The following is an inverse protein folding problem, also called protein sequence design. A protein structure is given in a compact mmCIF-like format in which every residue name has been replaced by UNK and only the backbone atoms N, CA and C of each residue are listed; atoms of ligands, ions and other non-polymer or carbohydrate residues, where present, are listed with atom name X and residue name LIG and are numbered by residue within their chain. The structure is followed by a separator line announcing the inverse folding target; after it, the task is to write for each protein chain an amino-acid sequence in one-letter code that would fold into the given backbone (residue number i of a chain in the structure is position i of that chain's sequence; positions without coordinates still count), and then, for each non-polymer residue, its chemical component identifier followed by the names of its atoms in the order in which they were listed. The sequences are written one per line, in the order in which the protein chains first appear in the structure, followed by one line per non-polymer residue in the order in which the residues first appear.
data_IF_121326416134
#
_entry.id   IF_121326416134
#
_cell.length_a   1.000
_cell.length_b   1.000
_cell.length_c   1.000
_cell.angle_alpha   90.00
_cell.angle_beta   90.00
_cell.angle_gamma   90.00
#
_symmetry.space_group_name_H-M   'P 1'
#
loop_
_entity.id
_entity.type
_entity.pdbx_description
1 polymer ?
#
# COMPACT_ATOMS: atom_id res chain seq x y z
N UNK A 1 11.21 -7.90 -25.62
CA UNK A 1 11.33 -9.08 -24.43
C UNK A 1 11.91 -8.15 -23.53
N UNK A 2 11.78 -8.05 -22.63
CA UNK A 2 12.53 -7.47 -21.37
C UNK A 2 13.13 -8.53 -20.64
N UNK A 3 14.52 -8.64 -20.19
CA UNK A 3 14.87 -9.58 -19.60
C UNK A 3 14.05 -9.68 -18.01
N UNK A 4 13.41 -10.89 -17.69
CA UNK A 4 13.24 -11.32 -16.77
C UNK A 4 13.66 -10.54 -15.51
N UNK A 5 12.89 -9.61 -14.89
CA UNK A 5 13.36 -8.98 -13.59
C UNK A 5 13.53 -10.29 -11.93
N UNK A 6 15.16 -9.88 -11.33
CA UNK A 6 15.55 -10.60 -10.21
C UNK A 6 15.02 -9.79 -9.10
N UNK A 7 14.44 -10.05 -8.10
CA UNK A 7 13.95 -9.53 -7.11
C UNK A 7 14.71 -10.18 -5.74
N UNK A 8 14.72 -10.38 -5.13
CA UNK A 8 14.91 -11.12 -3.69
C UNK A 8 13.97 -10.53 -2.55
N UNK A 9 13.23 -9.51 -2.78
CA UNK A 9 12.34 -9.36 -1.90
C UNK A 9 10.82 -8.51 -2.64
N UNK A 10 9.61 -8.60 -2.48
CA UNK A 10 8.56 -8.06 -2.58
C UNK A 10 7.67 -7.26 -1.23
N UNK A 11 7.35 -6.26 -1.38
CA UNK A 11 6.60 -5.29 -0.07
C UNK A 11 5.26 -4.84 -1.01
N UNK A 12 4.40 -5.22 -0.56
CA UNK A 12 3.20 -4.06 -0.51
C UNK A 12 2.42 -3.36 0.13
N UNK A 13 1.70 -2.43 -0.61
CA UNK A 13 1.13 -1.38 -0.17
C UNK A 13 -0.18 -2.01 0.63
N UNK A 14 -0.96 -1.76 1.58
CA UNK A 14 -2.06 -2.50 2.12
C UNK A 14 -3.21 -1.22 2.23
N UNK A 15 -3.43 -0.36 2.20
CA UNK A 15 -4.99 0.09 1.90
C UNK A 15 -5.22 0.46 0.42
N UNK A 16 -6.13 -0.41 -0.17
CA UNK A 16 -6.40 -0.21 -1.92
C UNK A 16 -5.51 -1.13 -2.63
N UNK A 17 -4.65 -1.88 -2.07
CA UNK A 17 -3.98 -3.24 -2.46
C UNK A 17 -3.90 -4.67 -1.96
N UNK A 18 -3.48 -4.66 -0.76
CA UNK A 18 -4.53 -5.52 -0.35
C UNK A 18 -5.42 -5.58 0.37
N UNK A 19 -5.70 -4.47 0.94
CA UNK A 19 -7.39 -4.85 1.27
C UNK A 19 -8.00 -3.67 0.67
N UNK A 20 -9.46 -4.14 0.24
CA UNK A 20 -10.37 -3.34 -0.50
C UNK A 20 -10.74 -2.47 0.13
N UNK A 21 -11.05 -1.02 -0.42
CA UNK A 21 -11.50 -0.01 0.04
C UNK A 21 -12.74 0.33 -0.04
N UNK A 22 -13.37 -0.57 -0.87
CA UNK A 22 -15.29 -1.12 -1.04
C UNK A 22 -16.22 -0.77 -0.13
N UNK A 23 -15.77 -1.16 1.09
CA UNK A 23 -16.32 -1.27 1.92
C UNK A 23 -16.70 0.10 2.96
N UNK A 24 -15.81 0.96 2.59
CA UNK A 24 -15.86 2.64 3.10
C UNK A 24 -17.33 3.24 2.93
N UNK A 25 -17.54 2.80 1.60
CA UNK A 25 -18.81 3.11 1.06
C UNK A 25 -19.91 3.19 2.21
N UNK A 26 -20.43 2.17 2.62
CA UNK A 26 -21.46 1.05 3.27
C UNK A 26 -20.87 2.18 4.74
N UNK A 27 -19.55 2.35 5.13
CA UNK A 27 -19.21 2.50 6.27
C UNK A 27 -19.54 4.49 6.58
N UNK A 28 -19.40 4.43 5.23
CA UNK A 28 -19.57 6.43 5.18
C UNK A 28 -21.33 6.19 5.05
N UNK A 29 -21.63 5.32 4.60
CA UNK A 29 -23.41 5.56 4.51
C UNK A 29 -24.64 5.75 6.14
N UNK A 30 -23.52 5.22 6.92
CA UNK A 30 -24.32 5.42 8.47
C UNK A 30 -24.38 6.63 8.90
N UNK A 31 -23.34 7.61 8.36
CA UNK A 31 -22.69 8.76 9.03
C UNK A 31 -24.12 10.20 7.61
N UNK A 32 -24.23 9.95 6.16
CA UNK A 32 -25.24 10.00 5.42
C UNK A 32 -25.99 9.27 4.30
N UNK A 33 -27.10 8.93 4.80
CA UNK A 33 -27.55 7.57 3.67
C UNK A 33 -27.81 8.36 2.40
N UNK A 34 -27.43 7.08 1.85
CA UNK A 34 -27.26 7.21 0.15
C UNK A 34 -26.17 8.38 -0.59
N UNK A 35 -25.42 9.15 0.26
CA UNK A 35 -24.00 9.62 0.14
C UNK A 35 -22.73 8.89 0.36
N UNK A 36 -22.33 8.01 1.04
CA UNK A 36 -21.38 6.74 1.81
C UNK A 36 -20.49 7.09 0.32
N UNK A 37 -20.30 6.61 -0.71
CA UNK A 37 -19.58 6.85 -1.70
C UNK A 37 -18.65 7.88 -1.96
N UNK A 38 -19.72 8.84 -1.96
CA UNK A 38 -18.78 10.52 -2.08
C UNK A 38 -18.09 10.93 -1.04
N UNK A 39 -18.46 10.33 -0.15
CA UNK A 39 -18.27 11.17 1.20
C UNK A 39 -16.55 10.33 1.58
N UNK A 40 -16.76 8.90 1.24
CA UNK A 40 -15.39 7.83 1.47
C UNK A 40 -14.33 8.39 0.34
N UNK A 41 -15.03 8.13 -0.55
CA UNK A 41 -13.97 8.98 -1.95
C UNK A 41 -13.34 10.49 -1.63
N UNK A 42 -14.47 11.76 -1.01
CA UNK A 42 -13.59 12.84 -1.00
C UNK A 42 -13.01 12.45 0.41
N UNK A 43 -13.04 11.81 1.20
CA UNK A 43 -12.48 11.46 2.91
C UNK A 43 -11.33 10.92 2.33
N UNK A 44 -10.99 10.04 1.36
CA UNK A 44 -9.43 9.20 0.95
C UNK A 44 -8.82 10.41 0.12
N UNK A 45 -9.48 11.07 -0.47
CA UNK A 45 -8.18 12.10 -1.24
C UNK A 45 -8.11 12.75 0.08
N UNK A 46 -8.46 13.81 1.02
CA UNK A 46 -8.54 14.66 1.72
C UNK A 46 -7.39 14.10 2.59
N UNK A 47 -7.68 12.55 3.03
CA UNK A 47 -6.66 11.74 4.19
C UNK A 47 -4.93 11.64 3.10
N UNK A 48 -5.44 11.44 2.37
CA UNK A 48 -4.04 11.72 1.45
C UNK A 48 -2.80 12.77 1.17
N UNK A 49 -3.68 13.87 0.98
CA UNK A 49 -3.53 15.53 0.97
C UNK A 49 -2.91 15.50 2.24
N UNK A 50 -3.33 15.95 3.27
CA UNK A 50 -3.08 15.92 4.74
C UNK A 50 -1.84 15.17 5.26
N UNK A 51 -1.80 13.60 4.69
CA UNK A 51 -0.27 13.28 4.64
C UNK A 51 0.57 13.58 4.04
N UNK A 52 0.64 14.19 2.62
CA UNK A 52 1.40 14.70 1.84
C UNK A 52 1.65 16.14 2.51
N UNK A 53 0.51 16.87 3.02
CA UNK A 53 0.91 18.04 3.30
C UNK A 53 2.10 18.07 4.75
N UNK A 54 1.39 16.72 5.64
CA UNK A 54 2.22 17.03 7.27
C UNK A 54 3.61 16.66 6.33
N UNK A 55 3.62 15.36 5.59
CA UNK A 55 5.34 15.36 5.65
C UNK A 55 6.27 16.25 5.04
N UNK A 56 5.30 17.16 3.90
CA UNK A 56 6.21 18.29 3.13
C UNK A 56 6.57 19.65 4.14
N UNK A 57 5.75 19.70 5.15
CA UNK A 57 5.29 20.94 6.40
C UNK A 57 6.72 20.26 7.76
N UNK A 58 7.33 18.86 7.37
CA UNK A 58 7.66 17.81 8.72
C UNK A 58 6.92 17.85 9.93
N UNK A 59 5.23 17.83 9.74
CA UNK A 59 4.70 17.86 11.33
C UNK A 59 3.60 17.03 10.81
N UNK A 60 4.50 15.62 11.74
CA UNK A 60 4.27 14.47 12.05
C UNK A 60 3.13 14.26 12.87
N UNK A 61 2.12 13.62 12.48
CA UNK A 61 0.99 12.60 13.18
C UNK A 61 0.85 11.17 12.76
N UNK A 62 0.35 10.79 13.69
CA UNK A 62 -0.12 9.23 13.83
C UNK A 62 -1.14 9.35 12.32
N UNK A 63 -1.28 7.92 11.53
CA UNK A 63 -1.71 8.23 10.34
C UNK A 63 -3.60 7.75 11.38
N UNK A 64 -3.63 7.16 12.40
CA UNK A 64 -5.20 7.27 12.81
C UNK A 64 -5.87 8.69 13.02
N UNK A 65 -4.97 9.83 13.35
CA UNK A 65 -5.21 11.06 13.72
C UNK A 65 -5.87 11.74 12.55
N UNK A 66 -4.39 11.47 11.48
CA UNK A 66 -5.03 11.71 10.32
C UNK A 66 -6.53 11.46 9.12
N UNK A 67 -6.74 9.96 9.48
CA UNK A 67 -7.57 9.68 9.35
C UNK A 67 -8.77 9.96 10.02
N UNK A 68 -9.19 10.00 11.12
CA UNK A 68 -10.17 10.34 11.95
C UNK A 68 -10.35 12.60 11.44
N UNK A 69 -9.45 13.10 11.86
CA UNK A 69 -8.75 14.82 11.14
C UNK A 69 -9.84 14.91 9.94
N UNK A 70 -9.45 13.88 9.18
CA UNK A 70 -9.57 14.21 7.59
C UNK A 70 -11.36 13.43 7.08
N UNK A 71 -12.07 12.59 8.14
CA UNK A 71 -12.92 12.79 7.96
C UNK A 71 -13.96 13.68 8.67
N UNK A 72 -13.65 14.52 9.63
CA UNK A 72 -14.27 15.08 10.52
C UNK A 72 -14.41 16.46 9.51
N UNK A 73 -13.12 16.77 8.62
CA UNK A 73 -13.32 17.96 7.87
C UNK A 73 -13.85 17.71 6.69
N UNK A 74 -13.92 16.61 6.58
CA UNK A 74 -15.10 16.08 5.04
C UNK A 74 -16.61 15.88 5.43
N UNK A 75 -16.74 15.46 6.36
CA UNK A 75 -18.19 15.76 6.63
C UNK A 75 -18.56 17.49 6.87
N UNK A 76 -17.72 17.65 7.74
CA UNK A 76 -18.14 19.48 7.49
C UNK A 76 -17.67 20.15 5.81
N UNK A 77 -17.17 19.51 5.17
CA UNK A 77 -17.42 20.15 4.13
C UNK A 77 -18.98 19.90 2.98
N UNK A 78 -19.44 18.82 3.76
CA UNK A 78 -20.53 18.13 3.65
C UNK A 78 -21.70 19.06 4.03
N UNK A 79 -21.33 19.21 5.30
CA UNK A 79 -22.51 20.15 5.58
C UNK A 79 -23.39 19.10 6.94
N UNK A 80 -22.78 18.08 7.31
CA UNK A 80 -23.08 17.23 8.23
C UNK A 80 -22.24 17.28 9.50
N UNK A 81 -20.76 18.32 9.34
CA UNK A 81 -19.92 17.79 10.71
C UNK A 81 -20.32 18.17 12.30
N UNK A 82 -21.39 18.79 12.37
CA UNK A 82 -21.92 19.36 13.67
C UNK A 82 -23.04 18.16 13.94
N UNK A 83 -23.35 17.08 13.26
CA UNK A 83 -24.35 16.59 14.04
C UNK A 83 -24.01 14.90 13.68
N UNK A 84 -22.34 14.72 13.40
CA UNK A 84 -22.24 12.98 13.93
C UNK A 84 -21.54 13.02 15.25
N UNK A 85 -22.38 11.52 15.80
CA UNK A 85 -21.58 11.27 17.37
C UNK A 85 -20.12 10.58 16.78
N UNK A 86 -19.84 11.20 18.31
CA UNK A 86 -17.89 10.71 18.05
C UNK A 86 -17.55 9.86 17.87
N UNK A 87 -19.18 8.78 18.88
CA UNK A 87 -18.87 7.46 18.34
C UNK A 87 -18.91 7.02 17.11
N UNK A 88 -19.61 6.91 16.72
CA UNK A 88 -19.80 6.78 15.19
C UNK A 88 -18.49 7.22 14.22
N UNK A 89 -17.96 7.98 14.32
CA UNK A 89 -16.84 8.71 13.51
C UNK A 89 -15.86 7.70 13.87
N UNK A 90 -15.39 7.27 15.36
CA UNK A 90 -14.57 6.45 15.51
C UNK A 90 -14.48 5.04 15.06
N UNK A 91 -16.04 4.73 14.76
CA UNK A 91 -15.84 3.39 14.41
C UNK A 91 -15.97 3.59 12.67
N UNK A 92 -16.26 4.56 12.19
CA UNK A 92 -15.76 4.41 11.11
C UNK A 92 -14.50 4.48 10.53
N UNK A 93 -14.49 5.46 11.48
CA UNK A 93 -12.19 5.87 10.90
C UNK A 93 -11.90 4.33 11.13
N UNK A 94 -12.16 3.60 12.29
CA UNK A 94 -11.80 2.38 12.44
C UNK A 94 -12.09 1.20 11.26
N UNK A 95 -13.16 1.31 10.02
CA UNK A 95 -13.04 0.46 9.32
C UNK A 95 -12.14 -0.12 8.62
N UNK A 96 -11.34 1.04 8.20
CA UNK A 96 -9.64 0.62 7.90
C UNK A 96 -9.15 -0.72 8.15
N UNK A 97 -9.61 -1.36 9.29
CA UNK A 97 -8.41 -2.39 9.62
C UNK A 97 -9.78 -3.69 9.66
N UNK A 98 -10.72 -3.16 9.52
CA UNK A 98 -11.72 -4.27 9.09
C UNK A 98 -12.07 -4.65 7.74
N UNK A 99 -11.64 -4.01 6.88
CA UNK A 99 -10.91 -4.20 5.19
C UNK A 99 -10.83 -5.17 4.88
N UNK A 100 -11.78 -6.40 4.10
CA UNK A 100 -11.15 -7.75 3.06
C UNK A 100 -10.11 -7.09 2.36
N UNK A 101 -9.70 -8.75 2.54
CA UNK A 101 -8.32 -8.99 1.35
C UNK A 101 -8.63 -9.23 0.43
N UNK A 102 -8.05 -8.62 -0.88
CA UNK A 102 -8.53 -8.49 -2.28
C UNK A 102 -7.94 -9.82 -2.90
N UNK A 103 -9.29 -9.76 -3.74
CA UNK A 103 -9.37 -11.77 -4.48
C UNK A 103 -7.64 -11.58 -5.17
N UNK A 104 -7.09 -12.75 -4.92
CA UNK A 104 -5.76 -12.92 -5.70
C UNK A 104 -4.62 -12.71 -5.04
N UNK A 105 -4.68 -11.63 -4.12
CA UNK A 105 -3.61 -11.19 -3.27
C UNK A 105 -2.71 -12.28 -2.39
N UNK A 106 -3.79 -13.37 -1.30
CA UNK A 106 -3.19 -14.35 -0.67
C UNK A 106 -2.36 -15.27 -1.65
N UNK A 107 -2.94 -15.71 -3.01
CA UNK A 107 -2.41 -16.46 -4.31
C UNK A 107 -0.72 -15.73 -4.37
N UNK A 108 -0.77 -14.24 -4.83
CA UNK A 108 0.12 -13.94 -5.13
C UNK A 108 1.53 -13.95 -4.18
N UNK A 109 1.49 -13.61 -3.21
CA UNK A 109 1.86 -13.74 -1.33
C UNK A 109 2.40 -15.28 -1.28
N UNK A 110 1.79 -16.31 -1.58
CA UNK A 110 2.04 -17.42 -1.04
C UNK A 110 3.00 -18.17 -2.64
N UNK A 111 2.58 -17.75 -3.62
CA UNK A 111 3.46 -18.15 -4.91
C UNK A 111 5.00 -17.61 -4.98
N UNK A 112 4.95 -16.21 -4.20
CA UNK A 112 6.49 -15.38 -4.12
C UNK A 112 7.63 -16.12 -3.03
N UNK A 113 6.51 -16.43 -1.79
CA UNK A 113 7.06 -17.25 -0.89
C UNK A 113 7.50 -18.66 -1.11
N UNK A 114 7.16 -19.49 -2.11
CA UNK A 114 6.87 -20.89 -2.35
C UNK A 114 8.14 -20.59 -3.47
N UNK A 115 8.77 -19.82 -4.02
CA UNK A 115 9.63 -19.09 -4.36
C UNK A 115 10.90 -18.71 -3.88
N UNK A 116 10.64 -18.58 -2.48
CA UNK A 116 12.22 -18.55 -1.75
C UNK A 116 12.02 -16.60 -1.94
N UNK A 117 10.88 -16.03 -2.55
CA UNK A 117 11.26 -14.28 -2.22
C UNK A 117 10.77 -14.10 -1.17
N UNK A 118 11.73 -13.27 -0.44
CA UNK A 118 11.00 -12.60 1.24
C UNK A 118 9.66 -11.65 0.39
N UNK A 119 8.42 -11.62 1.36
CA UNK A 119 7.45 -11.02 1.46
C UNK A 119 7.17 -9.94 2.73
N UNK A 120 6.66 -8.64 2.72
CA UNK A 120 6.67 -7.64 3.54
C UNK A 120 5.12 -6.72 2.97
N UNK A 121 4.75 -6.34 3.91
CA UNK A 121 4.40 -4.56 3.82
C UNK A 121 4.92 -3.76 4.51
N UNK A 122 4.51 -2.52 3.31
CA UNK A 122 5.08 -1.28 3.97
C UNK A 122 3.74 -0.29 3.42
N UNK A 123 3.44 0.14 4.45
CA UNK A 123 2.25 0.76 4.75
C UNK A 123 1.84 2.42 5.30
N UNK A 124 1.40 3.35 5.04
CA UNK A 124 1.10 4.29 5.44
C UNK A 124 0.24 4.13 7.20
N UNK A 125 -0.40 2.80 7.15
CA UNK A 125 -1.04 2.65 8.88
C UNK A 125 -0.12 3.14 10.09
N UNK A 126 -0.80 3.10 10.94
CA UNK A 126 0.10 3.07 11.69
C UNK A 126 0.57 2.08 12.20
N UNK A 127 1.59 1.49 13.19
CA UNK A 127 2.01 0.22 13.82
C UNK A 127 0.69 -0.07 14.48
N UNK A 128 -0.44 0.27 15.24
CA UNK A 128 -1.36 -0.14 16.11
C UNK A 128 -2.64 -0.76 14.81
N UNK A 129 -2.54 0.31 13.71
CA UNK A 129 -3.20 -0.52 12.80
C UNK A 129 -2.49 -1.57 11.97
N UNK A 130 -1.90 -1.95 11.70
CA UNK A 130 -1.13 -2.64 11.32
C UNK A 130 -1.09 -3.96 12.09
N UNK A 131 -0.40 -3.89 13.12
CA UNK A 131 -1.26 -5.05 13.92
C UNK A 131 -2.14 -5.38 14.39
N UNK A 132 -3.61 -5.20 13.64
CA UNK A 132 -4.70 -5.48 14.09
C UNK A 132 -5.05 -6.35 12.60
N UNK A 133 -4.48 -5.87 11.71
CA UNK A 133 -4.67 -6.66 10.09
C UNK A 133 -3.73 -7.56 10.13
N UNK A 134 -2.89 -7.66 10.34
CA UNK A 134 -1.67 -9.04 10.67
C UNK A 134 -2.43 -10.52 10.32
N UNK A 135 -3.45 -10.36 11.23
CA UNK A 135 -4.26 -11.84 11.23
C UNK A 135 -5.31 -11.75 10.03
N UNK A 136 -5.29 -11.12 9.06
CA UNK A 136 -5.91 -11.12 8.28
C UNK A 136 -5.57 -10.69 6.77
N UNK A 137 -4.33 -10.69 6.68
CA UNK A 137 -3.61 -10.97 5.18
C UNK A 137 -2.70 -12.17 5.40
N UNK A 138 -2.49 -12.76 4.33
CA UNK A 138 -1.26 -14.25 4.40
C UNK A 138 -0.21 -13.45 5.15
N UNK A 139 1.00 -14.57 5.80
CA UNK A 139 1.74 -14.71 6.77
C UNK A 139 3.09 -13.97 5.97
N UNK A 140 4.10 -12.82 6.25
CA UNK A 140 4.84 -12.33 5.55
C UNK A 140 6.11 -12.14 6.23
N UNK A 141 7.47 -11.99 6.33
CA UNK A 141 8.88 -11.84 6.81
C UNK A 141 8.66 -10.37 7.65
N UNK A 142 8.08 -9.40 6.92
CA UNK A 142 8.36 -7.74 7.27
C UNK A 142 6.66 -7.26 7.26
N UNK A 143 6.58 -6.74 8.09
CA UNK A 143 5.88 -5.66 8.09
C UNK A 143 5.94 -4.72 9.09
N UNK A 144 6.13 -2.86 7.83
CA UNK A 144 6.47 -1.70 8.28
C UNK A 144 5.77 -1.08 8.01
N UNK A 145 5.55 -0.15 9.43
CA UNK A 145 4.75 1.15 9.12
C UNK A 145 5.77 1.99 8.61
N UNK A 146 4.96 3.51 8.64
CA UNK A 146 5.61 4.69 8.37
C UNK A 146 6.05 5.68 9.85
N UNK A 147 5.18 5.36 10.80
CA UNK A 147 5.65 5.35 11.97
C UNK A 147 7.38 5.29 12.50
N UNK A 148 8.06 4.34 11.91
CA UNK A 148 9.36 4.24 12.22
C UNK A 148 10.07 5.20 11.58
N UNK A 149 9.22 5.88 10.33
CA UNK A 149 10.52 7.04 9.45
C UNK A 149 9.91 8.68 10.25
N UNK A 150 8.72 8.28 10.44
CA UNK A 150 7.91 9.66 11.03
C UNK A 150 7.74 10.52 9.49
N UNK A 151 6.96 9.91 8.28
CA UNK A 151 7.08 10.23 6.89
C UNK A 151 6.48 9.60 6.41
N UNK A 152 5.43 10.05 5.92
CA UNK A 152 4.17 9.18 5.22
C UNK A 152 4.47 8.70 3.22
N UNK A 153 4.58 7.87 2.97
CA UNK A 153 4.57 7.69 1.56
C UNK A 153 4.15 8.89 0.34
N UNK A 154 4.81 9.27 -0.61
CA UNK A 154 6.12 8.87 -1.31
C UNK A 154 6.73 9.52 -0.64
N UNK A 155 7.35 9.67 0.57
CA UNK A 155 8.59 10.00 0.83
C UNK A 155 10.05 8.82 0.93
N UNK A 156 11.22 9.28 0.28
CA UNK A 156 12.29 8.15 -0.10
C UNK A 156 12.47 7.45 1.72
N UNK A 157 12.33 7.83 2.88
CA UNK A 157 12.91 7.30 4.15
C UNK A 157 11.65 6.73 4.31
N UNK A 158 10.60 5.99 3.41
CA UNK A 158 9.66 5.05 4.05
C UNK A 158 10.22 4.26 2.85
N UNK A 159 10.45 4.19 1.79
CA UNK A 159 10.91 3.36 0.96
C UNK A 159 12.38 2.58 1.42
N UNK A 160 13.03 3.41 2.11
CA UNK A 160 14.59 3.25 2.25
C UNK A 160 13.87 2.06 4.00
N UNK A 161 13.12 1.92 4.65
CA UNK A 161 12.99 1.01 5.82
C UNK A 161 12.64 -0.74 5.07
N UNK A 162 12.11 -0.71 3.97
CA UNK A 162 12.16 -2.17 2.99
C UNK A 162 13.77 -2.36 3.22
N UNK A 163 14.71 -1.44 2.50
CA UNK A 163 16.25 -1.81 2.46
C UNK A 163 16.75 -1.77 3.75
N UNK A 164 16.25 -1.09 5.15
CA UNK A 164 17.13 -1.66 5.91
C UNK A 164 16.62 -2.97 6.58
N UNK A 165 15.33 -2.93 6.09
CA UNK A 165 14.54 -4.25 7.12
C UNK A 165 15.38 -5.97 6.37
N UNK A 166 15.72 -5.64 5.36
CA UNK A 166 16.02 -6.94 4.34
C UNK A 166 17.33 -7.12 3.98
N UNK A 167 18.78 -5.66 4.43
CA UNK A 167 19.64 -5.39 3.51
C UNK A 167 20.26 -5.91 2.14
N UNK A 168 18.90 -5.34 1.56
CA UNK A 168 18.78 -5.15 -0.29
C UNK A 168 18.83 -4.32 -0.93
N UNK A 169 19.43 -3.90 -1.85
CA UNK A 169 19.47 -3.06 -2.55
C UNK A 169 18.34 -2.72 -3.44
N UNK A 170 18.05 -1.47 -3.32
CA UNK A 170 16.40 -1.12 -3.85
C UNK A 170 16.21 -1.71 -5.04
N UNK A 171 17.14 -2.00 -6.03
CA UNK A 171 16.91 -2.61 -7.37
C UNK A 171 16.58 -4.50 -7.19
N UNK A 172 17.08 -5.03 -5.90
CA UNK A 172 16.73 -6.09 -5.25
C UNK A 172 15.38 -6.09 -4.89
N UNK A 173 14.27 -5.22 -4.47
CA UNK A 173 12.95 -4.90 -4.00
C UNK A 173 11.94 -4.97 -5.37
N UNK A 174 11.23 -5.85 -4.92
CA UNK A 174 9.55 -5.52 -5.90
C UNK A 174 9.10 -4.96 -5.12
N UNK A 175 7.87 -3.68 -5.75
CA UNK A 175 6.84 -3.72 -4.53
C UNK A 175 5.71 -3.44 -5.50
N UNK A 176 4.58 -3.55 -4.91
CA UNK A 176 3.24 -3.90 -5.54
C UNK A 176 2.32 -3.06 -4.95
N UNK A 177 1.36 -2.28 -5.45
CA UNK A 177 0.53 -1.33 -5.28
C UNK A 177 -0.26 -1.26 -6.37
N UNK A 178 -1.78 -0.79 -5.60
CA UNK A 178 -2.83 0.20 -6.52
C UNK A 178 -2.99 1.29 -7.21
N UNK A 179 -2.06 1.91 -6.44
CA UNK A 179 -1.75 3.57 -5.64
C UNK A 179 -1.09 4.14 -6.85
N UNK A 180 -1.26 4.77 -7.98
CA UNK A 180 -0.09 5.28 -8.87
C UNK A 180 0.31 6.17 -8.24
N UNK A 181 0.22 7.13 -7.17
CA UNK A 181 1.00 8.25 -6.43
C UNK A 181 1.86 7.45 -5.99
N UNK A 182 1.53 6.12 -5.44
CA UNK A 182 2.86 5.26 -4.39
C UNK A 182 3.43 4.78 -5.70
N UNK A 183 3.43 3.93 -6.51
CA UNK A 183 3.79 3.40 -7.56
C UNK A 183 5.15 4.26 -8.17
N UNK A 184 4.43 5.78 -8.25
CA UNK A 184 5.64 6.73 -8.65
C UNK A 184 6.81 7.17 -7.59
N UNK A 185 6.37 7.24 -6.14
CA UNK A 185 7.25 7.27 -5.44
C UNK A 185 8.38 5.89 -5.08
N UNK A 186 7.54 5.16 -5.00
CA UNK A 186 8.56 3.72 -4.95
C UNK A 186 9.27 3.59 -6.60
N UNK A 187 8.53 3.38 -7.54
CA UNK A 187 9.64 3.86 -8.87
C UNK A 187 10.82 4.74 -8.68
N UNK A 188 10.60 6.20 -8.44
CA UNK A 188 12.01 7.14 -7.83
C UNK A 188 12.61 6.65 -7.09
N UNK A 189 12.55 6.09 -6.28
CA UNK A 189 12.80 5.53 -4.56
C UNK A 189 14.36 4.19 -5.24
N UNK A 190 13.96 3.72 -6.63
CA UNK A 190 14.29 2.59 -7.41
C UNK A 190 14.25 1.14 -6.99
N UNK A 191 12.91 1.05 -6.99
CA UNK A 191 12.17 0.05 -6.69
C UNK A 191 11.77 -0.74 -7.92
N UNK A 192 11.55 -2.16 -7.94
CA UNK A 192 10.88 -2.61 -9.41
C UNK A 192 9.47 -2.79 -9.25
N UNK A 193 9.03 -2.06 -9.75
CA UNK A 193 7.25 -1.61 -9.68
C UNK A 193 6.53 -2.27 -10.59
N UNK A 194 5.25 -3.06 -9.59
CA UNK A 194 4.10 -3.62 -10.59
C UNK A 194 2.77 -2.95 -9.92
N UNK A 195 2.71 -2.33 -10.44
CA UNK A 195 1.35 -1.37 -10.54
C UNK A 195 0.25 -2.09 -10.76
N UNK A 196 -0.61 -2.34 -10.13
CA UNK A 196 -1.80 -3.17 -10.23
C UNK A 196 -3.37 -1.88 -10.51
N UNK A 197 -3.77 -1.89 -11.77
CA UNK A 197 -4.59 -1.18 -12.12
C UNK A 197 -5.87 -1.81 -12.92
N UNK A 198 -6.67 -1.27 -12.72
CA UNK A 198 -8.28 -2.67 -13.02
C UNK A 198 -8.59 -1.75 -14.61
N UNK A 199 -8.45 -0.37 -14.71
CA UNK A 199 -8.76 0.40 -15.95
C UNK A 199 -7.90 1.53 -16.14
N UNK A 200 -7.43 1.70 -18.02
CA UNK A 200 -6.70 2.67 -17.92
C UNK A 200 -7.10 4.30 -17.78
N UNK A 201 -6.19 4.30 -16.08
CA UNK A 201 -5.93 5.43 -15.81
C UNK A 201 -4.83 6.75 -16.49
N UNK A 202 -4.38 7.32 -16.47
CA UNK A 202 -3.59 8.31 -16.57
C UNK A 202 -2.19 7.89 -16.07
N UNK A 203 -1.37 8.00 -16.34
CA UNK A 203 -0.18 7.87 -15.47
C UNK A 203 0.68 8.85 -14.73
N UNK A 204 0.78 8.88 -13.41
CA UNK A 204 1.22 10.04 -13.28
C UNK A 204 2.82 10.08 -13.55
N UNK A 205 3.37 11.40 -14.03
CA UNK A 205 4.37 11.60 -14.72
C UNK A 205 5.55 11.21 -13.34
N UNK A 206 6.38 10.25 -13.54
CA UNK A 206 7.68 9.85 -12.47
C UNK A 206 8.62 10.40 -13.25
N UNK A 207 8.72 11.64 -13.03
CA UNK A 207 10.07 12.38 -14.03
C UNK A 207 11.38 11.56 -13.05
N UNK A 208 12.14 11.06 -14.28
CA UNK A 208 13.11 10.42 -14.12
C UNK A 208 13.48 9.01 -13.44
N UNK A 209 12.07 8.40 -13.14
CA UNK A 209 12.46 7.02 -12.94
C UNK A 209 11.82 6.59 -13.99
N UNK A 210 12.05 4.70 -13.46
CA UNK A 210 11.91 3.41 -14.58
C UNK A 210 10.16 3.33 -14.51
N UNK A 211 9.50 3.66 -15.48
CA UNK A 211 7.71 3.20 -15.47
C UNK A 211 7.31 1.77 -14.56
N UNK A 212 6.50 1.78 -13.88
CA UNK A 212 6.05 1.00 -13.22
C UNK A 212 5.61 -0.10 -14.27
N UNK A 213 5.78 -1.62 -13.64
CA UNK A 213 5.36 -2.52 -14.82
C UNK A 213 3.26 -2.55 -14.58
N UNK A 214 2.57 -2.48 -15.63
CA UNK A 214 1.28 -2.50 -15.30
C UNK A 214 0.75 -3.64 -15.48
N UNK A 215 0.13 -4.90 -14.13
CA UNK A 215 0.29 -5.62 -14.17
C UNK A 215 -1.54 -5.88 -13.31
N UNK A 216 -1.64 -7.40 -13.15
CA UNK A 216 -2.77 -7.79 -12.82
C UNK A 216 -2.83 -8.88 -11.45
N UNK A 217 -3.60 -9.32 -10.44
CA UNK A 217 -3.04 -10.15 -9.52
C UNK A 217 -2.41 -11.53 -10.04
N UNK A 218 -2.61 -12.21 -10.98
CA UNK A 218 -1.85 -13.72 -11.59
C UNK A 218 -1.08 -13.25 -12.22
N UNK A 219 -0.63 -11.83 -12.70
CA UNK A 219 0.95 -12.12 -13.56
C UNK A 219 1.82 -11.49 -12.29
N UNK A 220 2.01 -10.78 -10.92
CA UNK A 220 2.72 -10.94 -9.81
C UNK A 220 3.73 -11.37 -9.80
N UNK A 221 3.53 -12.95 -9.49
CA UNK A 221 4.32 -14.01 -9.59
C UNK A 221 5.43 -14.32 -10.88
N UNK A 222 5.20 -13.64 -11.73
CA UNK A 222 5.66 -14.11 -13.00
C UNK A 222 6.72 -12.89 -13.46
N UNK A 223 6.30 -11.86 -13.18
CA UNK A 223 6.77 -10.47 -12.95
C UNK A 223 8.01 -10.40 -11.93
N UNK A 224 8.04 -10.56 -11.03
CA UNK A 224 9.66 -10.99 -9.98
C UNK A 224 10.07 -11.95 -10.11
N UNK A 225 9.61 -13.24 -10.36
CA UNK A 225 9.99 -14.94 -10.09
C UNK A 225 10.83 -14.46 -12.11
N UNK A 226 12.13 -15.03 -12.52
CA UNK A 226 12.79 -15.15 -13.51
C UNK A 226 12.24 -16.88 -14.31
N UNK A 227 11.60 -16.57 -15.03
CA UNK A 227 11.49 -17.64 -15.97
C UNK A 227 12.84 -19.23 -15.84
N UNK A 228 12.96 -19.79 -15.31
CA UNK A 228 14.29 -20.69 -15.45
C UNK A 228 13.81 -21.98 -16.50
N UNK A 229 14.66 -21.90 -17.95
CA UNK A 229 14.22 -23.03 -18.46
C UNK A 229 14.98 -24.29 -17.60
N UNK A 230 14.28 -25.20 -17.57
CA UNK A 230 14.42 -26.86 -17.25
C UNK A 230 15.56 -26.79 -17.63
N UNK A 231 17.04 -27.42 -16.39
CA UNK A 231 18.29 -27.50 -17.47
C UNK A 231 19.20 -26.66 -17.09
N UNK A 232 19.55 -25.64 -16.33
CA UNK A 232 20.52 -24.86 -15.49
C UNK A 232 20.66 -25.15 -14.25
N UNK A 233 21.64 -25.04 -13.62
CA UNK A 233 22.65 -25.54 -12.79
C UNK A 233 22.04 -24.80 -11.65
N UNK A 234 21.62 -25.28 -10.62
CA UNK A 234 21.55 -24.43 -9.02
C UNK A 234 21.96 -23.33 -8.75
N UNK A 235 21.43 -22.22 -8.57
CA UNK A 235 22.10 -21.61 -7.89
C UNK A 235 22.86 -21.40 -6.76
N UNK A 236 23.95 -21.39 -6.77
CA UNK A 236 24.89 -21.91 -4.97
C UNK A 236 23.85 -21.01 -4.11
N UNK A 237 23.88 -21.60 -2.58
CA UNK A 237 23.56 -21.27 -1.41
C UNK A 237 23.88 -20.11 -1.26
N UNK A 238 22.77 -19.38 -0.87
CA UNK A 238 22.93 -18.21 -0.22
C UNK A 238 23.70 -18.48 0.94
N UNK A 239 25.19 -17.37 1.36
CA UNK A 239 25.48 -16.73 2.38
C UNK A 239 24.59 -16.71 3.69
N UNK A 240 24.93 -17.29 5.03
CA UNK A 240 24.15 -17.05 6.28
C UNK A 240 24.11 -15.49 6.93
#
# INVERSE_FOLDING_TARGET
MTAPRTVDGVFFDLFGTLLSLAPLDEACDRLAPARGAEIAARWRARQLEATWLRTAMEQWADFDVVTLDSLRATLHEFGIGGSADEAVLHEVANAFVDLPLVEGASRAVHGLRAAGVFTGILTNASSRALERVTGRVPPMDHYLSVDAARRFKPHPSVYQLAVDATGLTAKRIGFVTANGWDAAGASAFGFQVAWLRPAPTASLPAVGAPEPILATWPEIVSIFIPYRPKGLPEAAPRPR
#
